data_IF_358430404156
#
_entry.id   IF_358430404156
#
_cell.length_a   1.000
_cell.length_b   1.000
_cell.length_c   1.000
_cell.angle_alpha   90.00
_cell.angle_beta   90.00
_cell.angle_gamma   90.00
#
_symmetry.space_group_name_H-M   'P 1'
#
loop_
_entity.id
_entity.type
_entity.pdbx_description
1 polymer ?
#
# COMPACT_ATOMS: atom_id res chain seq x y z
N UNK A 1 24.81 -3.19 5.12
CA UNK A 1 25.29 -3.01 3.38
C UNK A 1 23.81 -1.86 3.01
N UNK A 2 23.81 -1.04 2.81
CA UNK A 2 22.25 -0.14 2.51
C UNK A 2 22.55 0.00 1.03
N UNK A 3 23.18 -0.58 0.02
CA UNK A 3 23.20 -0.48 -0.85
C UNK A 3 22.40 -1.91 -1.40
N UNK A 4 23.04 -3.00 -1.20
CA UNK A 4 21.88 -3.69 -1.39
C UNK A 4 20.30 -4.23 -0.68
N UNK A 5 20.13 -3.16 0.30
CA UNK A 5 19.00 -3.07 0.63
C UNK A 5 18.26 -2.04 -0.32
N UNK A 6 18.60 -0.84 -1.05
CA UNK A 6 18.41 0.13 -1.93
C UNK A 6 17.98 -0.58 -3.21
N UNK A 7 18.93 -1.51 -3.62
CA UNK A 7 18.57 -2.54 -5.20
C UNK A 7 17.88 -3.29 -4.71
N UNK A 8 17.89 -4.53 -4.05
CA UNK A 8 16.56 -5.42 -3.56
C UNK A 8 15.23 -4.91 -3.28
N UNK A 9 15.27 -2.94 -2.66
CA UNK A 9 13.75 -2.65 -2.57
C UNK A 9 13.26 -1.46 -3.78
N UNK A 10 14.28 -0.92 -4.46
CA UNK A 10 13.83 -0.60 -5.88
C UNK A 10 13.31 -1.69 -7.05
N UNK A 11 14.11 -2.88 -7.00
CA UNK A 11 13.69 -3.82 -7.97
C UNK A 11 12.60 -4.27 -7.20
N UNK A 12 12.50 -5.01 -6.03
CA UNK A 12 10.94 -5.94 -6.16
C UNK A 12 9.54 -5.16 -5.26
N UNK A 13 10.33 -3.62 -4.83
CA UNK A 13 8.88 -3.09 -4.67
C UNK A 13 8.17 -3.95 -3.25
N UNK A 14 8.52 -4.37 -2.14
CA UNK A 14 7.76 -5.60 -1.74
C UNK A 14 6.61 -4.58 -0.75
N UNK A 15 5.82 -5.81 -0.46
CA UNK A 15 4.76 -4.55 0.67
C UNK A 15 5.69 -5.99 2.15
N UNK A 16 4.70 -5.69 2.92
CA UNK A 16 5.24 -6.43 4.03
C UNK A 16 4.90 -7.72 3.90
N UNK A 17 3.77 -8.26 3.87
CA UNK A 17 3.45 -10.01 3.57
C UNK A 17 4.27 -10.43 2.75
N UNK A 18 4.93 -9.71 1.53
CA UNK A 18 5.73 -10.68 0.53
C UNK A 18 7.09 -10.87 1.73
N UNK A 19 7.54 -10.01 2.33
CA UNK A 19 8.64 -10.00 3.15
C UNK A 19 8.43 -10.85 4.27
N UNK A 20 7.30 -11.37 4.40
CA UNK A 20 7.28 -12.25 5.94
C UNK A 20 7.43 -14.26 5.01
N UNK A 21 6.71 -13.88 4.18
CA UNK A 21 6.80 -15.44 3.44
C UNK A 21 7.92 -15.38 2.92
N UNK A 22 9.00 -14.67 2.37
CA UNK A 22 10.55 -14.19 1.86
C UNK A 22 11.21 -15.13 3.34
N UNK A 23 10.96 -14.45 4.20
CA UNK A 23 11.61 -14.84 5.61
C UNK A 23 10.84 -15.69 6.57
N UNK A 24 10.64 -17.24 5.91
CA UNK A 24 9.41 -17.75 7.14
C UNK A 24 10.57 -17.92 8.10
N UNK A 25 11.33 -18.27 8.92
CA UNK A 25 12.12 -18.09 10.35
C UNK A 25 11.81 -16.87 11.35
N UNK A 26 11.34 -15.81 10.36
CA UNK A 26 10.76 -14.71 11.37
C UNK A 26 9.45 -14.98 12.17
N UNK A 27 9.66 -15.37 13.79
CA UNK A 27 9.05 -15.01 14.22
C UNK A 27 8.09 -13.70 15.31
N UNK A 28 7.51 -13.04 14.78
CA UNK A 28 6.70 -11.97 15.32
C UNK A 28 5.43 -11.73 15.67
N UNK A 29 5.52 -11.13 16.87
CA UNK A 29 3.46 -11.22 17.31
C UNK A 29 3.19 -9.94 16.67
N UNK A 30 2.16 -10.32 16.89
CA UNK A 30 1.21 -9.35 15.72
C UNK A 30 0.79 -8.21 16.27
N UNK A 31 0.70 -7.76 17.67
CA UNK A 31 1.07 -6.31 17.91
C UNK A 31 2.30 -5.59 17.81
N UNK A 32 3.72 -6.50 17.41
CA UNK A 32 4.57 -5.37 16.83
C UNK A 32 4.09 -5.05 15.67
N UNK A 33 3.69 -5.64 15.02
CA UNK A 33 3.31 -5.60 13.53
C UNK A 33 2.36 -4.34 13.45
N UNK A 34 1.55 -4.60 13.75
CA UNK A 34 0.61 -3.51 13.88
C UNK A 34 1.07 -2.35 14.31
N UNK A 35 1.75 -2.76 15.52
CA UNK A 35 2.59 -1.02 16.00
C UNK A 35 3.72 -0.25 14.46
N UNK A 36 4.23 -0.87 13.55
CA UNK A 36 4.79 -0.79 12.85
C UNK A 36 3.96 -0.21 11.18
N UNK A 37 3.12 -0.71 11.08
CA UNK A 37 2.25 -0.16 10.18
C UNK A 37 1.73 1.29 9.86
N UNK A 38 1.95 1.91 8.54
CA UNK A 38 1.44 3.16 8.34
C UNK A 38 0.15 3.13 8.53
N UNK A 39 -0.93 4.24 8.92
CA UNK A 39 -2.25 4.39 8.74
C UNK A 39 -2.63 4.94 6.80
N UNK A 40 -4.05 3.88 6.64
CA UNK A 40 -3.66 4.35 5.30
C UNK A 40 -4.86 5.34 5.04
N UNK A 41 -4.12 5.76 3.93
CA UNK A 41 -4.71 7.48 3.32
C UNK A 41 -5.72 6.93 2.84
N UNK A 42 -6.77 7.73 2.32
CA UNK A 42 -7.51 7.94 1.85
C UNK A 42 -6.98 8.44 -0.06
N UNK A 43 -7.57 7.40 -1.08
CA UNK A 43 -7.26 8.33 -2.26
C UNK A 43 -8.07 9.57 -3.07
N UNK A 44 -7.64 10.00 -3.39
CA UNK A 44 -8.33 11.45 -3.91
C UNK A 44 -8.54 10.92 -5.47
N UNK A 45 -9.61 11.19 -6.49
CA UNK A 45 -10.23 10.66 -7.50
C UNK A 45 -10.91 11.82 -7.82
N UNK A 46 -10.34 12.49 -9.27
CA UNK A 46 -10.73 13.49 -10.09
C UNK A 46 -12.53 12.73 -10.60
N UNK A 47 -13.35 14.28 -10.36
CA UNK A 47 -15.10 13.81 -10.85
C UNK A 47 -15.09 13.71 -12.53
N UNK A 48 -15.42 12.51 -12.86
CA UNK A 48 -14.78 12.13 -14.39
C UNK A 48 -16.80 12.39 -15.09
N UNK A 49 -17.54 12.87 -14.60
CA UNK A 49 -18.99 13.33 -14.76
C UNK A 49 -19.14 14.74 -15.17
N UNK A 50 -20.21 15.17 -15.50
CA UNK A 50 -21.33 16.26 -15.41
C UNK A 50 -22.21 15.97 -14.57
N UNK A 51 -22.33 16.90 -13.50
CA UNK A 51 -24.10 16.72 -12.59
C UNK A 51 -24.65 17.49 -13.52
N UNK A 52 -24.68 18.44 -14.58
CA UNK A 52 -26.45 18.50 -15.30
C UNK A 52 -27.13 17.04 -16.32
N UNK A 53 -25.98 16.23 -16.27
CA UNK A 53 -26.22 15.17 -17.30
C UNK A 53 -26.35 13.82 -16.46
N UNK A 54 -25.81 14.23 -14.85
CA UNK A 54 -25.77 12.82 -14.11
C UNK A 54 -26.22 13.57 -12.39
N UNK A 55 -26.90 13.83 -12.07
CA UNK A 55 -27.52 14.91 -11.00
C UNK A 55 -27.69 13.64 -9.49
N UNK A 56 -27.11 12.56 -10.06
CA UNK A 56 -27.13 11.32 -8.71
C UNK A 56 -26.57 10.87 -8.76
N UNK A 57 -25.27 10.79 -9.86
CA UNK A 57 -24.27 9.70 -9.98
C UNK A 57 -23.10 10.35 -9.57
N UNK A 58 -22.20 9.96 -9.01
CA UNK A 58 -20.76 10.44 -9.33
C UNK A 58 -19.82 8.93 -10.26
N UNK A 59 -18.80 9.24 -11.15
CA UNK A 59 -18.17 9.07 -12.14
C UNK A 59 -16.38 9.09 -11.30
N UNK A 60 -16.23 8.02 -11.52
CA UNK A 60 -14.60 8.33 -11.00
C UNK A 60 -14.09 7.14 -12.29
N UNK A 61 -13.02 7.48 -12.85
CA UNK A 61 -11.90 7.02 -13.56
C UNK A 61 -10.54 6.68 -13.32
#
# INVERSE_FOLDING_TARGET
DFRCYSEWKAFSRPNLLEVLEEFPSLELSAAFVLSQLPLLKPRLYSVSCSPDVYPHKLHLT
#
